data_IF_957561375300
#
_entry.id   IF_957561375300
#
_cell.length_a   1.000
_cell.length_b   1.000
_cell.length_c   1.000
_cell.angle_alpha   90.00
_cell.angle_beta   90.00
_cell.angle_gamma   90.00
#
_symmetry.space_group_name_H-M   'P 1'
#
loop_
_entity.id
_entity.type
_entity.pdbx_description
1 polymer ?
#
# COMPACT_ATOMS: atom_id res chain seq x y z
N UNK A 1 3.66 6.75 26.57
CA UNK A 1 3.36 7.40 26.32
C UNK A 1 2.46 7.24 24.51
N UNK A 2 2.27 8.21 23.79
CA UNK A 2 1.33 8.17 22.59
C UNK A 2 2.18 7.33 21.77
N UNK A 3 1.86 6.23 21.02
CA UNK A 3 2.76 5.69 20.20
C UNK A 3 2.38 6.72 18.57
N UNK A 4 4.20 6.71 17.85
CA UNK A 4 4.21 7.58 17.30
C UNK A 4 4.01 6.46 15.87
N UNK A 5 4.40 5.57 15.94
CA UNK A 5 4.38 4.39 15.14
C UNK A 5 3.37 3.65 14.67
N UNK A 6 2.28 3.96 13.97
CA UNK A 6 1.22 3.24 13.45
C UNK A 6 1.56 2.09 12.54
N UNK A 7 0.90 1.92 12.19
CA UNK A 7 0.58 0.06 11.14
C UNK A 7 1.73 0.44 9.92
N UNK A 8 2.12 1.51 9.62
CA UNK A 8 2.57 2.13 8.31
C UNK A 8 3.59 3.30 8.44
N UNK A 9 4.50 3.43 9.47
CA UNK A 9 5.11 4.28 9.67
C UNK A 9 4.33 5.31 10.35
N UNK A 10 5.09 6.89 10.99
CA UNK A 10 4.44 8.02 11.78
C UNK A 10 3.72 8.66 11.01
N UNK A 11 2.50 8.69 11.28
CA UNK A 11 1.16 9.81 10.08
C UNK A 11 0.74 10.94 10.57
N UNK A 12 0.16 11.70 10.15
CA UNK A 12 -0.22 12.64 10.70
C UNK A 12 -0.77 13.99 9.94
N UNK A 13 -1.52 15.03 10.31
CA UNK A 13 -1.40 16.42 9.23
C UNK A 13 0.16 16.90 9.57
N UNK A 14 0.65 17.22 8.58
CA UNK A 14 2.12 17.99 8.34
C UNK A 14 2.20 19.32 9.34
N UNK A 15 3.12 19.96 10.30
CA UNK A 15 3.35 20.95 11.09
C UNK A 15 2.44 20.91 12.14
N UNK A 16 1.40 20.05 12.50
CA UNK A 16 0.67 19.93 13.42
C UNK A 16 0.80 18.48 14.08
N UNK A 17 1.23 17.38 13.77
CA UNK A 17 1.48 15.82 14.06
C UNK A 17 2.53 15.29 13.91
N UNK A 18 2.90 15.92 12.34
CA UNK A 18 4.53 15.55 12.16
C UNK A 18 5.00 16.83 11.93
N UNK A 19 6.01 17.20 12.97
CA UNK A 19 6.42 18.17 13.24
C UNK A 19 7.41 18.16 12.39
N UNK A 20 8.83 19.42 12.01
CA UNK A 20 9.93 19.40 11.56
C UNK A 20 11.16 18.49 12.80
N UNK A 21 10.24 19.21 14.29
CA UNK A 21 11.33 18.86 15.47
C UNK A 21 10.84 17.35 15.91
N UNK A 22 9.74 16.61 14.96
CA UNK A 22 9.71 15.19 15.24
C UNK A 22 10.25 14.65 14.95
N UNK A 23 10.57 14.77 13.27
CA UNK A 23 11.57 14.76 12.20
C UNK A 23 12.83 14.42 12.46
N UNK A 24 13.32 15.21 12.61
CA UNK A 24 15.16 15.56 13.17
C UNK A 24 15.21 14.41 14.32
N UNK A 25 14.29 14.62 15.68
CA UNK A 25 13.73 13.45 16.45
C UNK A 25 14.44 11.80 15.91
N UNK A 26 13.23 11.29 14.88
CA UNK A 26 13.35 10.57 14.35
C UNK A 26 14.35 9.71 13.67
N UNK A 27 14.66 11.04 12.45
CA UNK A 27 16.30 10.87 11.82
C UNK A 27 17.30 10.55 13.15
N UNK A 28 17.58 11.21 14.12
CA UNK A 28 18.36 10.95 14.99
C UNK A 28 18.19 9.36 15.59
N UNK A 29 17.46 9.04 15.84
CA UNK A 29 16.60 7.79 16.77
C UNK A 29 16.63 7.03 15.08
N UNK A 30 16.35 6.66 14.35
CA UNK A 30 17.01 5.78 13.21
C UNK A 30 18.50 5.88 13.31
N UNK A 31 19.21 6.58 13.11
CA UNK A 31 20.71 6.81 13.04
C UNK A 31 21.47 5.83 14.06
N UNK A 32 20.91 6.54 15.35
CA UNK A 32 21.67 5.78 16.48
C UNK A 32 21.09 4.07 16.07
N UNK A 33 20.05 3.62 15.82
CA UNK A 33 19.94 2.32 15.63
C UNK A 33 20.54 1.80 15.02
N UNK A 34 20.33 2.16 13.81
CA UNK A 34 21.45 1.36 12.58
C UNK A 34 22.71 2.27 12.40
N UNK A 35 23.42 2.64 13.39
CA UNK A 35 24.70 3.02 13.46
C UNK A 35 25.75 1.79 13.28
N UNK A 36 26.74 2.71 11.78
CA UNK A 36 27.42 1.92 11.84
C UNK A 36 27.87 0.65 10.27
N UNK A 37 26.65 0.88 9.42
CA UNK A 37 26.23 -0.21 8.51
C UNK A 37 26.01 0.89 7.28
N UNK A 38 26.49 1.68 6.78
CA UNK A 38 26.28 2.70 5.76
C UNK A 38 25.34 3.75 5.47
N UNK A 39 25.23 4.68 4.66
CA UNK A 39 24.47 5.59 4.58
C UNK A 39 22.53 5.09 4.85
N UNK A 40 22.28 6.32 4.94
CA UNK A 40 20.63 6.02 4.93
C UNK A 40 19.81 7.03 3.83
N UNK A 41 19.31 5.88 3.08
CA UNK A 41 18.63 6.27 1.75
C UNK A 41 17.45 7.23 2.18
N UNK A 42 17.14 8.18 1.85
CA UNK A 42 15.83 8.89 2.03
C UNK A 42 15.12 9.14 -0.26
N UNK A 43 13.24 8.86 0.42
CA UNK A 43 12.76 8.98 -0.79
C UNK A 43 11.63 9.73 -0.05
N UNK A 44 11.25 10.32 -1.20
CA UNK A 44 9.66 11.28 -0.85
C UNK A 44 8.50 10.78 -1.87
N UNK A 45 7.42 11.37 -1.57
CA UNK A 45 6.28 11.99 -2.43
C UNK A 45 5.99 12.73 -3.04
N UNK A 46 5.78 13.90 -3.94
CA UNK A 46 5.31 15.04 -4.52
C UNK A 46 4.32 15.80 -3.27
N UNK A 47 4.53 15.61 -2.09
CA UNK A 47 3.82 16.66 -1.26
C UNK A 47 4.25 17.82 -0.87
N UNK A 48 3.93 18.94 -0.59
CA UNK A 48 4.45 20.02 -1.02
C UNK A 48 5.27 20.13 0.58
N UNK A 49 4.72 19.58 1.99
CA UNK A 49 5.71 19.04 2.77
C UNK A 49 6.86 18.15 2.99
N UNK A 50 7.13 17.21 1.52
CA UNK A 50 7.96 16.23 1.72
C UNK A 50 9.11 16.88 1.90
N UNK A 51 9.73 17.72 0.98
CA UNK A 51 11.01 18.11 1.30
C UNK A 51 11.25 18.91 2.61
N UNK A 52 10.76 19.65 3.19
CA UNK A 52 10.99 20.45 4.51
C UNK A 52 11.26 18.93 5.21
N UNK A 53 9.98 18.24 5.65
CA UNK A 53 10.18 16.59 6.35
C UNK A 53 11.51 16.06 6.52
N UNK A 54 11.83 15.77 4.43
CA UNK A 54 13.00 14.68 4.17
C UNK A 54 14.08 15.97 4.55
N UNK A 55 14.34 17.15 4.57
CA UNK A 55 15.58 17.94 5.31
C UNK A 55 15.51 17.77 6.58
N UNK A 56 14.83 18.02 7.31
CA UNK A 56 14.34 17.84 8.66
C UNK A 56 14.78 15.88 9.17
N UNK A 57 15.01 14.54 8.85
CA UNK A 57 15.30 13.79 8.96
C UNK A 57 16.36 13.17 8.49
N UNK A 58 16.91 13.99 7.06
CA UNK A 58 18.58 14.28 7.15
C UNK A 58 19.56 14.20 7.83
N UNK A 59 18.65 16.19 8.18
CA UNK A 59 19.70 16.77 8.90
C UNK A 59 19.82 15.92 10.60
N UNK A 60 18.88 15.32 10.80
CA UNK A 60 18.68 14.12 12.25
C UNK A 60 19.78 13.22 12.08
N UNK A 61 19.69 12.10 10.79
CA UNK A 61 20.72 11.68 10.95
C UNK A 61 22.58 11.77 10.69
N UNK A 62 22.65 13.12 9.83
CA UNK A 62 23.86 13.72 9.76
C UNK A 62 24.39 13.96 11.14
N UNK A 63 23.74 14.87 11.71
CA UNK A 63 23.81 15.13 12.97
C UNK A 63 24.45 14.20 14.02
N UNK A 64 23.96 12.93 13.90
CA UNK A 64 24.37 11.71 14.43
C UNK A 64 25.85 11.60 13.78
N UNK A 65 26.45 11.77 13.07
CA UNK A 65 27.72 11.05 11.83
C UNK A 65 27.33 10.01 11.36
N UNK A 66 25.93 10.12 10.85
CA UNK A 66 26.01 8.74 9.40
C UNK A 66 25.30 9.56 8.38
N UNK A 67 26.04 9.20 6.89
CA UNK A 67 25.30 9.45 6.02
C UNK A 67 24.22 9.54 5.10
N UNK A 68 23.88 10.36 4.55
CA UNK A 68 22.52 10.20 4.09
C UNK A 68 22.47 10.51 2.46
N UNK A 69 22.17 9.79 1.65
CA UNK A 69 21.52 9.81 0.26
C UNK A 69 20.06 10.01 -0.16
N UNK A 70 19.68 11.51 -0.51
CA UNK A 70 18.53 11.78 -1.39
C UNK A 70 18.24 11.12 -2.33
N UNK A 71 16.85 10.31 -3.18
CA UNK A 71 16.77 10.09 -3.86
C UNK A 71 15.60 11.24 -4.61
N UNK A 72 15.48 12.12 -4.38
CA UNK A 72 14.01 12.74 -4.74
C UNK A 72 12.71 12.23 -4.63
N UNK A 73 12.09 12.94 -5.65
CA UNK A 73 10.50 12.43 -5.80
C UNK A 73 10.74 10.95 -6.06
N UNK A 74 10.22 9.93 -5.62
CA UNK A 74 10.65 8.39 -5.82
C UNK A 74 9.51 7.22 -4.92
N UNK A 75 8.96 6.15 -5.57
CA UNK A 75 7.68 5.44 -5.07
C UNK A 75 8.77 4.57 -4.03
N UNK A 76 7.97 4.63 -2.56
CA UNK A 76 7.95 4.07 -1.61
C UNK A 76 8.49 2.60 -2.07
N UNK A 77 7.70 1.88 -2.85
CA UNK A 77 9.01 0.26 -3.36
C UNK A 77 10.26 0.87 -3.58
N UNK A 78 10.08 1.53 -4.26
CA UNK A 78 11.51 1.71 -4.79
C UNK A 78 12.75 2.31 -3.56
N UNK A 79 12.45 2.70 -3.11
CA UNK A 79 13.27 3.18 -1.33
C UNK A 79 13.61 1.83 -1.24
N UNK A 80 12.51 0.78 -1.01
CA UNK A 80 12.60 -0.69 0.09
C UNK A 80 13.21 -1.32 -1.40
N UNK A 81 13.14 -1.17 -2.45
CA UNK A 81 13.89 -2.14 -3.28
C UNK A 81 15.56 -2.01 -3.55
N UNK A 82 15.48 -0.55 -3.29
CA UNK A 82 17.03 -0.34 -3.81
C UNK A 82 17.74 0.24 -2.53
N UNK A 83 17.13 0.08 -1.53
CA UNK A 83 17.72 -0.07 -0.05
C UNK A 83 18.34 -1.64 0.19
N UNK A 84 17.70 -2.21 -0.73
CA UNK A 84 18.03 -4.14 -0.50
C UNK A 84 18.89 -4.33 -1.42
N UNK A 85 19.05 -4.11 -2.30
CA UNK A 85 20.12 -4.01 -3.42
C UNK A 85 21.30 -2.89 -2.80
N UNK A 86 20.99 -2.14 -2.44
CA UNK A 86 22.26 -1.23 -2.22
C UNK A 86 22.69 -1.53 -1.28
N UNK A 87 23.83 -0.60 -0.74
CA UNK A 87 24.81 -0.58 0.35
C UNK A 87 24.03 0.43 1.44
N UNK A 88 22.74 0.18 2.02
CA UNK A 88 22.75 1.40 2.77
C UNK A 88 21.93 0.56 4.19
N UNK A 89 22.24 1.70 4.97
CA UNK A 89 21.89 1.03 6.48
C UNK A 89 20.35 0.55 6.82
N UNK A 90 19.83 1.60 6.25
CA UNK A 90 18.38 1.65 6.20
C UNK A 90 17.76 2.22 4.86
N UNK A 91 16.44 2.45 4.65
CA UNK A 91 15.22 3.68 4.04
C UNK A 91 14.81 4.02 4.72
N UNK A 92 14.16 5.34 4.24
CA UNK A 92 13.72 6.23 5.13
C UNK A 92 12.49 6.76 3.21
N UNK A 93 11.04 6.59 3.92
CA UNK A 93 9.85 7.15 2.99
C UNK A 93 9.17 8.50 3.39
N UNK A 94 9.37 9.33 2.67
CA UNK A 94 8.64 10.80 3.22
C UNK A 94 6.81 10.89 2.68
N UNK A 95 6.00 9.56 2.82
CA UNK A 95 4.78 10.02 2.28
C UNK A 95 3.41 9.10 3.56
N UNK A 96 2.52 10.17 3.11
CA UNK A 96 1.27 9.83 3.75
C UNK A 96 0.74 8.62 2.61
N UNK A 97 1.05 8.13 1.45
CA UNK A 97 0.24 6.98 0.29
C UNK A 97 -0.90 7.91 0.15
N UNK A 98 -2.06 7.24 -0.06
CA UNK A 98 -3.52 7.60 -0.49
C UNK A 98 -3.72 8.82 0.32
N UNK A 99 -3.51 9.14 1.67
CA UNK A 99 -3.88 10.43 2.65
C UNK A 99 -4.10 11.86 1.56
N UNK A 100 -5.05 12.59 2.52
CA UNK A 100 -5.26 14.16 1.76
C UNK A 100 -3.88 15.01 1.64
N UNK A 101 -3.91 15.68 0.62
CA UNK A 101 -2.75 16.88 0.81
C UNK A 101 -2.36 17.23 2.27
N UNK A 102 -2.67 17.57 2.94
CA UNK A 102 -2.50 17.75 4.46
C UNK A 102 -1.46 16.65 5.44
N UNK A 103 -2.35 15.78 5.27
CA UNK A 103 -0.97 14.57 5.82
C UNK A 103 0.22 13.95 5.11
N UNK A 104 1.17 13.74 6.02
CA UNK A 104 2.61 13.45 5.65
C UNK A 104 2.68 12.33 6.80
N UNK A 105 3.88 11.63 6.54
CA UNK A 105 4.52 10.24 7.05
C UNK A 105 5.78 10.01 6.75
N UNK A 106 6.69 9.43 8.16
CA UNK A 106 7.93 8.93 8.01
C UNK A 106 7.75 7.67 7.86
N UNK A 107 8.46 6.67 6.69
CA UNK A 107 8.18 5.15 6.81
C UNK A 107 9.56 4.87 7.03
N UNK A 108 10.18 3.84 7.71
CA UNK A 108 11.70 3.61 7.66
C UNK A 108 11.55 1.46 7.26
N UNK A 109 12.82 1.33 6.34
CA UNK A 109 12.65 0.38 6.07
C UNK A 109 14.23 0.18 6.75
N UNK A 110 14.09 -1.54 7.13
CA UNK A 110 15.16 -1.97 7.13
C UNK A 110 16.50 -2.16 5.62
N UNK A 111 17.83 -2.62 6.31
CA UNK A 111 18.91 -2.88 4.99
C UNK A 111 18.01 -3.65 4.31
N UNK A 112 17.25 -4.85 4.38
CA UNK A 112 16.77 -5.94 3.53
C UNK A 112 15.82 -5.61 3.39
N UNK A 113 14.87 -4.17 2.84
CA UNK A 113 14.32 -3.35 2.44
C UNK A 113 12.70 -4.18 2.89
N UNK A 114 12.49 -4.86 4.35
CA UNK A 114 11.34 -4.85 4.61
C UNK A 114 10.81 -3.65 5.79
N UNK A 115 9.69 -3.69 6.14
CA UNK A 115 9.48 -2.71 7.32
C UNK A 115 9.71 -2.59 8.38
N UNK A 116 10.10 -2.17 9.43
CA UNK A 116 10.29 -2.49 10.29
C UNK A 116 9.39 -3.27 11.00
N UNK A 117 9.52 -4.34 12.31
CA UNK A 117 8.83 -5.28 12.93
C UNK A 117 8.73 -4.53 14.07
N UNK A 118 7.59 -4.25 15.05
CA UNK A 118 7.14 -3.48 16.08
C UNK A 118 7.58 -3.45 17.02
N UNK A 119 8.67 -4.51 17.35
CA UNK A 119 9.83 -4.60 18.62
C UNK A 119 10.71 -3.43 18.10
N UNK A 120 11.43 -3.19 16.25
CA UNK A 120 12.74 -2.60 16.07
C UNK A 120 11.59 -1.03 16.44
N UNK A 121 10.37 -0.95 15.72
CA UNK A 121 10.03 0.49 16.04
C UNK A 121 9.99 1.06 17.50
N UNK A 122 8.80 0.30 18.58
CA UNK A 122 9.25 0.16 19.80
C UNK A 122 10.66 0.71 20.42
N UNK A 123 11.50 -0.04 20.14
CA UNK A 123 13.16 0.13 20.18
C UNK A 123 13.28 1.77 19.81
N UNK A 124 12.69 2.14 18.60
CA UNK A 124 13.38 3.36 17.69
C UNK A 124 12.81 4.82 18.81
N UNK A 125 11.27 4.41 18.55
CA UNK A 125 10.66 5.37 20.08
C UNK A 125 11.00 5.40 21.50
N UNK A 126 11.97 4.40 21.82
CA UNK A 126 12.48 4.57 23.20
C UNK A 126 13.58 6.12 22.61
N UNK A 127 14.41 5.80 21.59
CA UNK A 127 15.54 6.61 21.51
C UNK A 127 15.12 8.19 21.17
N UNK A 128 13.42 8.64 20.97
CA UNK A 128 13.71 9.44 20.23
C UNK A 128 13.85 10.76 21.20
N UNK A 129 13.95 10.33 22.09
CA UNK A 129 13.99 11.45 23.96
C UNK A 129 15.40 10.96 24.52
N UNK A 130 16.17 10.28 24.03
CA UNK A 130 17.32 9.68 24.66
C UNK A 130 18.34 10.01 24.11
N UNK A 131 18.59 10.10 22.74
CA UNK A 131 19.80 10.74 21.87
C UNK A 131 20.24 11.74 22.85
N UNK A 132 21.97 11.17 22.89
CA UNK A 132 23.05 12.15 24.06
C UNK A 132 23.04 13.37 23.19
N UNK A 133 22.52 14.58 23.21
CA UNK A 133 22.62 15.81 22.47
C UNK A 133 24.33 16.59 22.46
N UNK A 134 24.74 15.77 24.17
CA UNK A 134 26.04 16.99 24.66
C UNK A 134 26.79 16.12 23.87
N UNK A 135 27.28 14.91 23.23
CA UNK A 135 28.23 14.21 22.73
C UNK A 135 28.47 14.39 20.87
N UNK A 136 27.82 14.62 20.45
CA UNK A 136 26.96 15.21 18.84
C UNK A 136 28.56 14.95 18.14
N UNK A 137 28.61 14.03 17.17
CA UNK A 137 29.64 14.60 16.31
C UNK A 137 30.21 15.96 15.70
N UNK A 138 31.35 15.50 15.64
CA UNK A 138 31.91 17.51 15.49
C UNK A 138 33.32 17.60 14.10
N UNK A 139 33.20 18.66 13.10
CA UNK A 139 33.86 18.56 12.13
C UNK A 139 33.56 17.25 11.39
N UNK A 140 34.56 16.80 10.73
CA UNK A 140 34.80 15.39 10.20
C UNK A 140 33.81 14.71 10.35
N UNK A 141 33.77 14.34 11.33
CA UNK A 141 32.63 13.42 11.71
C UNK A 141 31.03 13.34 11.66
N UNK A 142 31.04 14.46 11.05
CA UNK A 142 29.01 15.01 10.69
C UNK A 142 29.05 13.76 9.83
N UNK A 143 27.83 13.36 9.60
CA UNK A 143 27.34 12.55 8.22
C UNK A 143 26.89 13.77 6.91
N UNK A 144 27.53 13.01 5.60
CA UNK A 144 27.07 14.23 4.58
C UNK A 144 25.79 13.35 4.44
N UNK A 145 25.38 14.88 3.02
CA UNK A 145 24.30 15.21 2.75
C UNK A 145 24.01 15.20 1.49
N UNK A 146 24.02 13.76 0.70
CA UNK A 146 23.96 14.27 -0.97
C UNK A 146 23.15 13.67 -1.62
N UNK A 147 22.47 13.90 -2.59
CA UNK A 147 21.58 13.71 -3.68
C UNK A 147 22.32 12.42 -4.89
N UNK A 148 21.42 11.79 -4.87
CA UNK A 148 22.06 10.78 -6.06
C UNK A 148 20.51 10.52 -7.11
N UNK A 149 20.32 11.47 -7.59
CA UNK A 149 19.39 11.37 -8.84
C UNK A 149 19.12 9.99 -9.90
N UNK A 150 20.24 9.45 -10.09
CA UNK A 150 20.21 8.36 -10.33
C UNK A 150 19.67 6.61 -10.02
N UNK A 151 19.43 7.16 -8.97
CA UNK A 151 18.54 5.92 -8.11
C UNK A 151 16.93 5.69 -8.81
N UNK A 152 16.31 6.98 -9.05
CA UNK A 152 14.92 6.59 -10.24
C UNK A 152 15.58 5.68 -11.51
N UNK A 153 16.73 6.12 -12.07
CA UNK A 153 17.29 5.57 -12.89
C UNK A 153 17.50 3.80 -12.75
N UNK A 154 18.03 3.72 -11.93
CA UNK A 154 18.44 2.21 -11.18
C UNK A 154 16.93 1.40 -11.27
N UNK A 155 15.93 2.15 -10.70
CA UNK A 155 14.55 1.35 -10.50
C UNK A 155 14.39 0.81 -11.37
N UNK A 156 14.12 1.44 -12.48
CA UNK A 156 13.47 2.02 -14.08
C UNK A 156 14.18 0.67 -14.79
N UNK A 157 15.42 1.06 -14.80
CA UNK A 157 16.46 -0.11 -15.57
C UNK A 157 16.43 -1.80 -14.58
N UNK A 158 15.77 -1.63 -13.55
CA UNK A 158 16.02 -2.83 -12.63
C UNK A 158 14.46 -3.81 -13.14
N UNK A 159 13.75 -2.66 -13.20
CA UNK A 159 12.15 -3.59 -13.49
C UNK A 159 12.41 -4.03 -15.20
N UNK A 160 12.77 -2.80 -16.44
CA UNK A 160 13.26 -3.25 -17.60
C UNK A 160 13.64 -4.53 -17.65
N UNK A 161 14.59 -4.43 -16.97
CA UNK A 161 15.88 -6.06 -17.13
C UNK A 161 14.90 -6.94 -16.86
N UNK A 162 14.77 -7.06 -15.86
CA UNK A 162 13.85 -7.98 -14.93
C UNK A 162 12.61 -8.39 -15.26
N UNK A 163 11.71 -8.12 -15.94
CA UNK A 163 10.67 -8.12 -16.65
C UNK A 163 10.82 -8.51 -18.17
N UNK A 164 11.61 -7.96 -19.17
CA UNK A 164 12.31 -7.73 -20.50
C UNK A 164 10.68 -7.97 -21.14
N UNK A 165 9.25 -7.17 -21.24
CA UNK A 165 8.43 -7.34 -21.76
C UNK A 165 8.19 -6.49 -23.05
N UNK A 166 7.88 -7.11 -24.00
CA UNK A 166 7.95 -6.54 -25.31
C UNK A 166 6.23 -5.87 -25.11
N UNK A 167 5.95 -4.46 -24.97
CA UNK A 167 4.61 -3.93 -25.27
C UNK A 167 4.69 -3.13 -26.64
N UNK A 168 5.52 -3.41 -27.50
CA UNK A 168 4.40 -2.79 -28.75
C UNK A 168 3.62 -3.00 -29.14
N UNK A 169 2.69 -2.10 -29.51
CA UNK A 169 2.01 -1.69 -30.48
C UNK A 169 0.37 -2.04 -28.98
N UNK A 170 0.92 -2.21 -28.29
CA UNK A 170 -0.13 -2.04 -26.62
C UNK A 170 -0.20 -0.29 -26.14
N UNK A 171 -1.36 0.22 -26.15
CA UNK A 171 -1.79 1.22 -25.57
C UNK A 171 -1.95 1.57 -24.04
N UNK A 172 -1.63 2.13 -23.23
CA UNK A 172 -1.92 2.33 -21.83
C UNK A 172 -2.36 3.41 -21.06
N UNK A 173 -3.19 3.97 -20.65
CA UNK A 173 -3.58 4.80 -19.84
C UNK A 173 -2.99 4.91 -18.79
N UNK A 174 -1.98 5.71 -18.19
CA UNK A 174 -1.59 5.77 -17.24
C UNK A 174 -1.67 7.16 -15.85
N UNK A 175 -2.28 7.13 -14.60
CA UNK A 175 -3.04 7.96 -13.97
C UNK A 175 -1.73 7.85 -12.65
N UNK A 176 -0.53 8.94 -12.31
CA UNK A 176 0.66 9.04 -11.43
C UNK A 176 -0.59 9.53 -10.55
N UNK A 177 -1.54 9.83 -10.58
CA UNK A 177 -1.97 10.54 -9.06
C UNK A 177 -1.27 12.15 -8.61
N UNK A 178 -0.57 12.52 -9.61
CA UNK A 178 0.51 13.59 -9.46
C UNK A 178 1.81 13.83 -8.72
N UNK A 179 1.39 12.18 -8.40
CA UNK A 179 2.54 11.32 -7.40
C UNK A 179 4.12 10.63 -7.39
N UNK A 180 4.53 10.16 -6.70
CA UNK A 180 5.92 9.48 -6.75
C UNK A 180 6.04 8.38 -7.84
N UNK A 181 5.54 7.94 -8.56
CA UNK A 181 5.14 6.94 -9.70
C UNK A 181 5.20 8.39 -11.28
N UNK A 182 5.66 9.38 -11.30
CA UNK A 182 5.08 10.70 -12.44
C UNK A 182 6.46 9.94 -13.35
N UNK A 183 7.21 9.33 -12.76
CA UNK A 183 9.00 9.38 -13.98
C UNK A 183 8.41 7.56 -13.92
N UNK A 184 8.73 6.90 -13.04
CA UNK A 184 9.43 5.95 -13.15
C UNK A 184 8.15 4.82 -13.57
N UNK A 185 6.87 4.85 -13.64
CA UNK A 185 5.96 4.04 -14.41
C UNK A 185 5.90 4.66 -16.22
N UNK A 186 5.73 5.79 -16.06
CA UNK A 186 5.19 5.82 -17.88
C UNK A 186 7.14 6.13 -18.26
N UNK A 187 7.81 5.91 -17.81
CA UNK A 187 9.44 5.42 -18.53
C UNK A 187 9.73 3.76 -18.37
N UNK A 188 9.53 3.09 -17.65
CA UNK A 188 9.73 1.51 -17.94
C UNK A 188 9.00 1.05 -18.75
N UNK A 189 7.28 1.54 -18.95
CA UNK A 189 6.38 1.38 -19.73
C UNK A 189 6.74 1.39 -21.06
N UNK A 190 7.43 2.55 -21.38
CA UNK A 190 7.46 3.65 -22.63
C UNK A 190 8.80 2.88 -23.09
N UNK A 191 10.25 2.08 -22.05
CA UNK A 191 11.21 1.38 -22.64
C UNK A 191 10.92 -0.10 -22.80
N UNK A 192 9.53 -0.38 -22.40
CA UNK A 192 8.83 -1.68 -22.74
C UNK A 192 8.16 -1.69 -24.36
N UNK A 193 7.93 -0.90 -24.98
CA UNK A 193 7.80 -0.61 -26.26
C UNK A 193 6.46 -0.25 -26.42
N UNK A 194 5.75 0.36 -24.80
CA UNK A 194 3.98 1.25 -24.81
C UNK A 194 3.91 2.20 -25.62
N UNK A 195 2.83 2.18 -26.15
CA UNK A 195 1.77 4.10 -26.37
C UNK A 195 1.51 4.11 -25.31
N UNK A 196 1.68 5.53 -24.92
CA UNK A 196 1.00 6.09 -23.05
C UNK A 196 -0.01 7.49 -23.76
N UNK A 197 -0.50 7.15 -22.81
CA UNK A 197 -1.88 8.30 -22.45
C UNK A 197 -1.76 8.28 -21.02
N UNK A 198 -1.17 9.79 -20.67
CA UNK A 198 -0.54 9.74 -19.47
C UNK A 198 -1.73 10.98 -18.41
N UNK A 199 -2.17 10.88 -16.93
CA UNK A 199 -2.83 11.79 -16.49
C UNK A 199 -1.59 11.83 -15.25
N UNK A 200 -1.73 13.26 -15.11
CA UNK A 200 -0.77 13.41 -13.32
C UNK A 200 0.63 13.20 -13.53
N UNK A 201 1.09 13.17 -14.70
CA UNK A 201 2.30 12.29 -14.85
C UNK A 201 3.49 13.46 -14.24
N UNK A 202 3.32 14.44 -13.67
CA UNK A 202 4.30 15.25 -12.86
C UNK A 202 4.74 15.67 -11.66
N UNK A 203 5.24 16.03 -10.92
CA UNK A 203 5.13 16.06 -9.61
C UNK A 203 4.41 17.12 -8.83
N UNK A 204 2.98 17.18 -8.60
CA UNK A 204 2.65 18.29 -8.04
C UNK A 204 1.91 18.17 -6.57
N UNK A 205 2.56 18.58 -5.97
CA UNK A 205 2.02 18.49 -4.17
C UNK A 205 0.95 18.92 -3.48
N UNK A 206 0.62 19.95 -5.11
CA UNK A 206 -0.87 20.34 -4.60
C UNK A 206 -1.62 19.60 -4.92
N UNK A 207 -2.12 18.68 -6.02
CA UNK A 207 -2.70 17.91 -6.57
C UNK A 207 -2.74 16.12 -6.49
N UNK A 208 -1.99 16.37 -5.62
CA UNK A 208 -1.44 14.52 -5.28
C UNK A 208 -2.56 13.78 -4.88
N UNK A 209 -3.36 12.89 -5.26
CA UNK A 209 -4.83 11.94 -5.34
C UNK A 209 -6.10 12.79 -4.92
N UNK A 210 -5.84 13.80 -5.51
CA UNK A 210 -6.81 14.60 -5.40
C UNK A 210 -7.76 14.66 -6.45
N UNK A 211 -9.03 14.16 -6.72
CA UNK A 211 -9.45 13.38 -7.51
C UNK A 211 -8.89 13.03 -8.75
N UNK A 212 -8.07 12.43 -8.26
CA UNK A 212 -7.28 10.91 -9.02
C UNK A 212 -6.60 9.94 -8.25
N UNK A 213 -5.72 9.39 -9.20
CA UNK A 213 -5.46 7.75 -8.54
C UNK A 213 -6.15 6.75 -8.21
N UNK A 214 -5.27 5.82 -7.21
CA UNK A 214 -6.09 4.14 -7.45
C UNK A 214 -7.33 4.59 -5.74
N UNK A 215 -7.61 5.92 -5.49
CA UNK A 215 -8.26 6.14 -4.37
C UNK A 215 -9.90 6.80 -5.46
N UNK A 216 -9.53 7.44 -6.49
CA UNK A 216 -10.40 7.69 -6.76
C UNK A 216 -10.60 6.99 -8.73
N UNK A 217 -10.76 6.08 -9.03
CA UNK A 217 -10.36 5.36 -10.04
C UNK A 217 -11.47 5.48 -11.13
N UNK A 218 -12.43 6.56 -11.08
CA UNK A 218 -13.29 7.39 -12.57
C UNK A 218 -12.36 8.09 -13.14
N UNK A 219 -11.10 8.46 -13.36
CA UNK A 219 -10.46 9.53 -14.03
C UNK A 219 -9.65 8.64 -14.91
N UNK A 220 -9.17 7.33 -13.94
CA UNK A 220 -8.64 6.20 -15.17
C UNK A 220 -9.57 5.53 -15.88
N UNK A 221 -10.59 4.74 -15.54
CA UNK A 221 -11.98 4.76 -15.95
C UNK A 221 -11.96 5.20 -17.72
N UNK A 222 -12.68 6.77 -17.32
CA UNK A 222 -12.92 7.76 -18.72
C UNK A 222 -11.53 7.84 -19.78
N UNK A 223 -10.58 7.88 -19.06
CA UNK A 223 -8.95 7.98 -19.32
C UNK A 223 -8.85 7.28 -20.82
N UNK A 224 -8.94 5.54 -19.61
CA UNK A 224 -9.26 4.20 -21.18
C UNK A 224 -9.78 4.07 -21.80
N UNK A 225 -11.19 4.25 -21.52
CA UNK A 225 -11.89 4.43 -22.63
C UNK A 225 -12.32 5.26 -23.60
N UNK A 226 -12.00 6.83 -23.28
CA UNK A 226 -11.94 8.08 -24.26
C UNK A 226 -10.84 7.89 -25.47
N UNK A 227 -9.43 7.88 -24.67
CA UNK A 227 -8.03 7.13 -25.59
C UNK A 227 -8.07 6.48 -26.08
N UNK A 228 -9.32 5.19 -25.99
CA UNK A 228 -9.17 3.85 -26.41
C UNK A 228 -7.96 2.92 -26.14
N UNK A 229 -7.44 3.07 -25.36
CA UNK A 229 -6.38 2.66 -24.70
C UNK A 229 -6.70 1.09 -24.36
N UNK A 230 -6.01 0.07 -24.37
CA UNK A 230 -5.84 -1.54 -24.24
C UNK A 230 -6.43 -1.83 -22.72
N UNK A 231 -5.92 -0.90 -21.85
CA UNK A 231 -5.75 -1.51 -20.19
C UNK A 231 -5.13 0.30 -19.69
N UNK A 232 -5.98 0.67 -18.71
CA UNK A 232 -5.43 1.30 -17.50
C UNK A 232 -4.90 0.92 -16.34
N UNK A 233 -4.20 1.99 -16.08
CA UNK A 233 -3.22 1.55 -14.72
C UNK A 233 -3.33 3.28 -14.22
N UNK A 234 -4.01 2.90 -12.61
CA UNK A 234 -3.74 4.36 -11.59
C UNK A 234 -2.72 3.56 -10.37
N UNK A 235 -2.09 4.65 -9.95
CA UNK A 235 -1.42 4.72 -8.77
C UNK A 235 -1.96 5.24 -7.58
N UNK A 236 -1.73 5.25 -6.41
CA UNK A 236 -1.83 6.29 -5.35
C UNK A 236 -0.16 7.22 -4.96
N UNK A 237 -0.35 8.35 -4.66
CA UNK A 237 0.82 8.82 -4.20
C UNK A 237 2.28 8.77 -4.05
N UNK A 238 2.13 7.42 -3.06
CA UNK A 238 3.48 7.11 -3.60
C UNK A 238 3.88 5.63 -4.06
N UNK A 239 2.59 5.10 -4.89
CA UNK A 239 2.78 3.89 -5.63
C UNK A 239 3.17 2.51 -5.10
N UNK A 240 2.45 2.65 -4.28
CA UNK A 240 2.58 1.15 -3.26
C UNK A 240 1.15 0.70 -3.33
N UNK A 241 0.26 1.18 -4.28
CA UNK A 241 -0.72 0.40 -4.57
C UNK A 241 -1.16 0.90 -6.27
N UNK A 242 -2.02 -0.19 -7.26
CA UNK A 242 -2.60 0.33 -8.45
C UNK A 242 -3.37 -0.39 -8.63
N UNK A 243 -4.50 0.30 -9.34
CA UNK A 243 -5.98 0.12 -9.52
C UNK A 243 -5.94 -0.32 -11.41
N UNK A 244 -6.68 -1.18 -11.82
CA UNK A 244 -6.68 -1.00 -13.39
C UNK A 244 -7.96 -0.51 -14.07
N UNK A 245 -8.19 -0.38 -15.61
CA UNK A 245 -9.13 -0.31 -15.86
C UNK A 245 -8.81 -1.28 -17.27
N UNK A 246 -9.99 -2.00 -17.45
CA UNK A 246 -9.89 -2.29 -19.02
C UNK A 246 -10.31 -2.05 -20.34
N UNK A 247 -10.27 -1.65 -21.43
CA UNK A 247 -10.60 -1.28 -22.68
C UNK A 247 -12.15 -0.63 -23.00
N UNK A 248 -12.90 -0.89 -21.48
CA UNK A 248 -14.41 -0.47 -21.70
C UNK A 248 -14.73 0.44 -20.17
N UNK A 249 -12.95 0.91 -19.84
CA UNK A 249 -13.65 1.51 -18.47
C UNK A 249 -13.90 0.66 -17.17
N UNK A 250 -14.36 -0.48 -17.20
CA UNK A 250 -14.51 -1.37 -16.04
C UNK A 250 -13.41 -1.43 -15.14
N UNK A 251 -13.40 -0.85 -14.08
CA UNK A 251 -12.69 -0.86 -13.04
C UNK A 251 -11.90 -2.58 -12.44
N UNK A 252 -10.66 -3.19 -12.68
CA UNK A 252 -10.14 -3.96 -12.02
C UNK A 252 -9.75 -3.96 -10.61
N UNK A 253 -10.29 -4.34 -9.27
CA UNK A 253 -9.18 -3.80 -8.32
C UNK A 253 -8.35 -4.95 -7.80
N UNK A 254 -7.89 -4.66 -6.56
CA UNK A 254 -6.96 -5.69 -5.89
C UNK A 254 -6.97 -6.97 -6.13
N UNK A 255 -8.05 -7.39 -5.73
CA UNK A 255 -8.76 -8.68 -5.58
C UNK A 255 -9.08 -9.15 -7.23
N UNK A 256 -9.50 -8.60 -8.11
CA UNK A 256 -9.47 -8.99 -9.22
C UNK A 256 -8.20 -9.21 -9.83
N UNK A 257 -7.47 -8.57 -9.73
CA UNK A 257 -5.75 -8.70 -10.22
C UNK A 257 -4.93 -9.29 -9.33
N UNK A 258 -5.25 -9.87 -7.79
CA UNK A 258 -5.07 -11.17 -7.16
C UNK A 258 -5.17 -12.34 -8.21
N UNK A 259 -6.63 -12.64 -8.47
CA UNK A 259 -7.05 -13.77 -8.65
C UNK A 259 -6.91 -13.82 -10.39
N UNK A 260 -6.79 -13.72 -10.93
CA UNK A 260 -6.00 -13.03 -12.41
C UNK A 260 -4.73 -13.83 -12.31
N UNK A 261 -3.38 -12.91 -11.29
CA UNK A 261 -2.31 -13.35 -11.69
C UNK A 261 -1.97 -14.87 -10.86
N UNK A 262 -2.60 -14.19 -9.58
CA UNK A 262 -3.10 -15.79 -8.68
C UNK A 262 -2.72 -16.98 -9.57
N UNK A 263 -3.88 -17.10 -10.80
CA UNK A 263 -4.52 -18.54 -11.44
C UNK A 263 -3.63 -18.55 -12.36
N UNK A 264 -2.73 -17.14 -13.30
CA UNK A 264 -1.69 -17.92 -14.38
C UNK A 264 -0.51 -18.45 -13.24
N UNK A 265 -0.59 -17.52 -12.66
CA UNK A 265 0.95 -18.08 -11.41
C UNK A 265 0.56 -19.86 -10.98
N UNK A 266 -0.43 -20.11 -11.16
CA UNK A 266 -1.01 -21.28 -10.61
C UNK A 266 -0.46 -22.52 -11.66
N UNK A 267 -1.35 -21.96 -13.39
CA UNK A 267 -1.43 -22.72 -14.42
C UNK A 267 0.33 -22.96 -14.64
N UNK A 268 0.88 -21.94 -14.42
CA UNK A 268 2.57 -21.84 -14.78
C UNK A 268 3.06 -22.58 -13.76
N UNK A 269 2.88 -22.88 -12.99
CA UNK A 269 3.39 -24.04 -11.64
C UNK A 269 4.22 -23.07 -10.83
N UNK A 270 4.00 -21.84 -10.85
CA UNK A 270 5.12 -20.68 -10.32
C UNK A 270 4.01 -20.47 -8.44
N UNK A 271 2.88 -20.72 -8.51
CA UNK A 271 2.14 -20.29 -7.47
C UNK A 271 2.48 -21.31 -5.99
N UNK A 272 3.75 -20.71 -4.76
CA UNK A 272 4.38 -21.43 -4.14
C UNK A 272 2.81 -22.00 -2.98
N UNK A 273 3.42 -23.57 -2.62
CA UNK A 273 2.23 -23.78 -1.76
C UNK A 273 0.74 -23.58 -2.32
N UNK A 274 0.18 -23.28 -3.45
CA UNK A 274 -1.20 -23.37 -3.80
C UNK A 274 -2.05 -22.07 -3.48
N UNK A 275 -1.04 -20.78 -2.70
CA UNK A 275 -1.84 -20.13 -1.48
C UNK A 275 -1.82 -18.45 -2.15
N UNK A 276 -2.75 -17.82 -2.53
CA UNK A 276 -2.58 -16.30 -1.96
C UNK A 276 -3.25 -16.07 -0.67
N UNK A 277 -2.64 -14.89 -0.32
CA UNK A 277 -2.98 -14.33 1.11
C UNK A 277 -3.49 -12.91 0.45
N UNK A 278 -4.85 -13.01 1.34
CA UNK A 278 -5.61 -11.50 1.37
C UNK A 278 -6.07 -10.79 2.47
N UNK A 279 -6.81 -10.19 2.53
CA UNK A 279 -7.24 -10.18 4.05
C UNK A 279 -8.81 -10.27 4.08
N UNK A 280 -9.60 -9.64 5.57
CA UNK A 280 -10.76 -10.04 6.00
C UNK A 280 -11.95 -9.14 4.88
N UNK A 281 -11.11 -7.69 4.14
CA UNK A 281 -12.09 -7.39 3.37
C UNK A 281 -12.26 -8.00 2.10
N UNK A 282 -11.28 -8.69 1.74
CA UNK A 282 -11.46 -9.41 0.52
C UNK A 282 -12.67 -9.95 -0.35
N UNK A 283 -13.36 -9.62 -1.66
CA UNK A 283 -14.77 -10.12 -1.68
C UNK A 283 -14.73 -11.47 -1.47
N UNK A 284 -15.78 -12.00 -1.00
CA UNK A 284 -16.32 -13.50 -1.04
C UNK A 284 -16.27 -14.32 -2.55
N UNK A 285 -16.67 -13.66 -3.36
CA UNK A 285 -16.84 -14.35 -5.15
C UNK A 285 -15.77 -14.63 -5.28
N UNK A 286 -13.93 -13.64 -4.78
CA UNK A 286 -13.08 -14.02 -5.13
C UNK A 286 -12.23 -15.49 -4.87
N UNK A 287 -12.66 -15.33 -3.39
CA UNK A 287 -12.06 -16.32 -2.64
C UNK A 287 -12.84 -17.96 -2.92
N UNK A 288 -13.92 -17.69 -3.65
CA UNK A 288 -14.86 -18.93 -4.11
C UNK A 288 -14.20 -19.19 -5.65
N UNK A 289 -13.87 -18.12 -6.28
CA UNK A 289 -13.55 -18.32 -7.38
C UNK A 289 -11.93 -18.76 -7.23
N UNK A 290 -10.98 -18.47 -6.30
CA UNK A 290 -9.55 -19.09 -6.27
C UNK A 290 -9.71 -20.67 -5.74
N UNK A 291 -10.88 -20.81 -4.80
CA UNK A 291 -10.84 -22.49 -4.20
C UNK A 291 -11.63 -23.16 -5.66
N UNK A 292 -12.14 -22.58 -6.52
CA UNK A 292 -12.86 -23.29 -7.66
C UNK A 292 -11.73 -23.83 -8.57
N UNK A 293 -10.28 -23.11 -8.98
CA UNK A 293 -9.26 -23.43 -9.59
C UNK A 293 -8.09 -23.78 -8.79
N UNK A 294 -8.83 -24.49 -7.14
CA UNK A 294 -7.47 -25.46 -6.26
C UNK A 294 -6.41 -24.59 -5.98
N UNK A 295 -6.82 -23.18 -5.42
CA UNK A 295 -5.86 -22.19 -4.94
C UNK A 295 -6.72 -21.89 -3.94
N UNK A 296 -5.62 -22.11 -2.54
CA UNK A 296 -6.56 -21.68 -1.46
C UNK A 296 -5.73 -20.30 -1.16
N UNK A 297 -7.15 -19.80 -0.48
CA UNK A 297 -7.49 -18.38 -0.31
C UNK A 297 -7.11 -18.00 1.35
N UNK A 298 -5.82 -17.41 1.81
CA UNK A 298 -6.21 -17.23 3.41
C UNK A 298 -6.39 -15.78 3.82
N UNK A 299 -7.03 -15.39 4.71
CA UNK A 299 -7.39 -14.46 5.06
C UNK A 299 -6.58 -13.71 6.00
N UNK A 300 -6.23 -12.63 6.28
CA UNK A 300 -5.65 -11.99 7.66
C UNK A 300 -6.19 -10.57 8.08
N UNK A 301 -5.88 -10.27 8.89
CA UNK A 301 -6.82 -8.75 9.14
C UNK A 301 -6.12 -7.63 8.41
N UNK A 302 -6.67 -6.50 8.29
CA UNK A 302 -6.37 -5.62 7.52
C UNK A 302 -5.53 -4.94 7.58
N UNK A 303 -4.20 -4.63 6.73
CA UNK A 303 -2.87 -3.98 7.13
C UNK A 303 -1.66 -4.99 6.41
N UNK A 304 -1.19 -4.25 5.05
CA UNK A 304 -0.48 -5.11 4.47
C UNK A 304 1.00 -5.53 5.62
N UNK A 305 1.36 -5.50 6.97
CA UNK A 305 2.19 -6.08 7.37
C UNK A 305 1.73 -7.41 8.11
N UNK A 306 0.03 -7.48 8.12
CA UNK A 306 -0.15 -8.69 8.64
C UNK A 306 -0.32 -9.92 7.08
N UNK A 307 -0.59 -8.86 6.04
CA UNK A 307 -0.10 -10.13 5.03
C UNK A 307 0.89 -10.09 4.58
N UNK A 308 2.08 -9.53 4.16
CA UNK A 308 3.48 -10.00 4.74
C UNK A 308 3.63 -10.60 5.41
N UNK A 309 3.12 -11.19 6.74
CA UNK A 309 3.89 -12.04 7.79
C UNK A 309 3.07 -13.01 7.61
N UNK A 310 1.60 -13.39 7.00
CA UNK A 310 1.32 -14.96 6.72
C UNK A 310 1.93 -15.31 5.65
N UNK A 311 1.85 -14.30 4.29
CA UNK A 311 2.64 -14.76 3.14
C UNK A 311 4.29 -15.01 3.80
N UNK A 312 5.00 -14.66 4.24
CA UNK A 312 6.59 -15.28 5.02
C UNK A 312 6.15 -16.68 5.85
N UNK A 313 5.41 -16.66 6.37
CA UNK A 313 5.14 -17.90 7.51
C UNK A 313 4.24 -19.14 6.55
N UNK A 314 3.53 -18.66 5.35
CA UNK A 314 3.45 -19.71 4.51
C UNK A 314 3.79 -19.62 2.88
N UNK A 315 4.72 -19.18 2.97
CA UNK A 315 5.90 -19.18 2.09
C UNK A 315 5.01 -19.11 0.67
N UNK A 316 3.82 -18.22 0.99
CA UNK A 316 3.13 -17.69 -0.27
C UNK A 316 4.11 -16.39 -0.89
N UNK A 317 3.67 -16.98 -2.59
CA UNK A 317 4.25 -16.20 -3.90
C UNK A 317 3.44 -14.71 -3.63
N UNK A 318 2.20 -15.00 -3.49
CA UNK A 318 1.51 -13.19 -4.04
C UNK A 318 0.06 -13.20 -2.63
N UNK A 319 0.33 -11.85 -2.06
CA UNK A 319 -0.97 -11.24 -1.65
C UNK A 319 -1.18 -10.32 -1.58
N UNK A 320 -2.02 -9.53 -0.99
CA UNK A 320 -2.32 -8.06 -0.76
C UNK A 320 -3.56 -7.98 -0.79
N UNK A 321 -4.04 -6.53 -0.91
CA UNK A 321 -5.69 -6.17 -0.35
C UNK A 321 -6.10 -5.57 -2.05
N UNK A 322 -7.83 -5.53 -1.13
CA UNK A 322 -8.75 -5.16 -2.35
C UNK A 322 -7.88 -3.37 -3.15
N UNK A 323 -7.43 -2.95 -2.25
CA UNK A 323 -7.15 -1.31 -2.55
C UNK A 323 -5.73 -1.25 -3.36
N UNK A 324 -5.49 -2.68 -3.90
CA UNK A 324 -4.34 -2.63 -4.94
C UNK A 324 -3.14 -2.52 -4.70
N UNK A 325 -2.69 -3.08 -2.67
CA UNK A 325 -1.34 -2.57 -2.48
C UNK A 325 -1.36 -4.57 -2.56
N UNK A 326 -0.45 -5.11 -3.43
CA UNK A 326 0.16 -6.61 -4.08
C UNK A 326 1.52 -6.20 -3.72
N UNK A 327 1.95 -7.42 -2.94
CA UNK A 327 2.88 -8.01 -2.51
C UNK A 327 3.19 -9.11 -3.57
N UNK A 328 4.84 -9.38 -4.10
CA UNK A 328 5.64 -10.16 -5.05
C UNK A 328 6.62 -10.54 -4.24
N UNK A 329 6.47 -11.62 -3.01
CA UNK A 329 7.68 -11.83 -2.31
C UNK A 329 9.20 -12.31 -2.83
N UNK A 330 9.05 -12.60 -3.70
CA UNK A 330 10.21 -12.82 -4.57
C UNK A 330 10.81 -11.52 -5.74
N UNK A 331 9.77 -10.68 -5.57
CA UNK A 331 10.11 -9.43 -6.85
C UNK A 331 10.37 -8.02 -5.67
N UNK A 332 9.30 -8.67 -4.25
CA UNK A 332 9.41 -7.02 -3.69
C UNK A 332 9.00 -7.31 -2.19
N UNK A 333 9.43 -7.09 -1.35
CA UNK A 333 9.36 -6.69 0.29
C UNK A 333 8.36 -5.76 0.84
N UNK A 334 7.54 -5.45 -0.11
CA UNK A 334 6.49 -4.37 0.08
C UNK A 334 5.48 -4.49 -1.28
N UNK A 335 3.75 -3.91 -1.18
CA UNK A 335 3.11 -3.51 -2.21
C UNK A 335 3.86 -2.63 -2.95
N UNK A 336 4.21 -2.96 -4.58
CA UNK A 336 4.32 -2.24 -5.66
C UNK A 336 3.66 -2.04 -6.70
N UNK A 337 3.20 -1.14 -7.30
CA UNK A 337 2.00 -0.39 -8.21
C UNK A 337 2.50 -1.34 -9.65
N UNK A 338 3.97 -0.72 -9.58
CA UNK A 338 4.83 -0.93 -11.23
C UNK A 338 4.84 -2.07 -11.41
N UNK A 339 5.46 -3.30 -10.05
CA UNK A 339 5.99 -4.57 -10.32
C UNK A 339 3.89 -5.03 -10.43
N UNK A 340 3.01 -4.84 -9.93
CA UNK A 340 1.87 -5.24 -9.82
C UNK A 340 1.50 -4.94 -11.78
N UNK A 341 1.63 -3.97 -12.06
CA UNK A 341 1.20 -3.28 -13.82
C UNK A 341 1.91 -4.53 -14.37
N UNK A 342 2.92 -4.62 -14.27
CA UNK A 342 3.97 -5.43 -14.80
C UNK A 342 4.03 -6.85 -15.40
N UNK A 343 3.71 -7.38 -13.75
CA UNK A 343 2.72 -9.11 -13.86
C UNK A 343 1.54 -9.29 -14.59
N UNK A 344 0.79 -7.82 -14.91
CA UNK A 344 -0.66 -7.87 -15.13
C UNK A 344 -0.42 -8.21 -16.40
N UNK A 345 0.88 -7.19 -17.31
CA UNK A 345 1.00 -7.19 -18.52
C UNK A 345 1.36 -8.16 -19.00
N UNK A 346 2.53 -8.88 -18.22
CA UNK A 346 2.73 -10.23 -18.49
C UNK A 346 1.55 -11.49 -18.81
N UNK A 347 0.45 -11.08 -17.72
CA UNK A 347 -0.61 -12.32 -17.83
C UNK A 347 -1.43 -12.37 -19.12
N UNK A 348 -1.46 -10.57 -19.65
CA UNK A 348 -1.86 -10.40 -20.86
C UNK A 348 -1.37 -10.98 -22.46
N UNK A 349 -0.08 -10.82 -21.97
CA UNK A 349 0.52 -10.84 -23.21
C UNK A 349 0.76 -12.38 -23.56
N UNK A 350 1.23 -13.38 -22.10
CA UNK A 350 1.05 -14.65 -22.28
C UNK A 350 -0.16 -15.45 -22.23
N UNK A 351 -1.20 -14.85 -22.21
CA UNK A 351 -2.28 -15.26 -22.34
C UNK A 351 -2.82 -15.02 -23.71
N UNK A 352 -2.41 -13.97 -24.51
CA UNK A 352 -3.30 -13.54 -25.48
C UNK A 352 -4.48 -12.86 -25.46
N UNK A 353 -4.82 -12.25 -24.48
CA UNK A 353 -6.21 -11.65 -24.38
C UNK A 353 -6.42 -10.45 -23.56
N UNK A 354 -7.80 -10.18 -24.31
CA UNK A 354 -7.40 -8.60 -23.05
C UNK A 354 -7.99 -8.87 -22.00
N UNK A 355 -7.87 -7.82 -20.62
CA UNK A 355 -8.29 -7.69 -19.71
C UNK A 355 -10.23 -7.97 -19.28
N UNK A 356 -10.31 -7.32 -20.16
CA UNK A 356 -11.71 -7.66 -20.03
C UNK A 356 -12.19 -8.97 -20.47
N UNK A 357 -11.55 -10.18 -20.96
CA UNK A 357 -11.77 -11.27 -21.37
C UNK A 357 -11.20 -12.34 -20.20
N UNK A 358 -9.75 -11.73 -19.45
CA UNK A 358 -9.31 -12.51 -18.21
C UNK A 358 -10.36 -12.38 -17.19
N UNK A 359 -11.15 -11.35 -16.79
CA UNK A 359 -12.40 -10.95 -15.91
C UNK A 359 -13.42 -11.84 -16.07
N UNK A 360 -13.93 -12.36 -17.03
CA UNK A 360 -14.61 -12.92 -17.46
C UNK A 360 -15.63 -13.95 -16.37
N UNK A 361 -16.98 -14.10 -15.95
CA UNK A 361 -17.04 -14.90 -15.18
C UNK A 361 -16.96 -14.36 -13.66
N UNK A 362 -15.87 -13.33 -13.34
CA UNK A 362 -15.69 -13.16 -11.96
C UNK A 362 -17.15 -12.54 -11.18
N UNK A 363 -17.66 -12.96 -10.19
CA UNK A 363 -18.69 -12.54 -9.68
C UNK A 363 -18.17 -11.89 -8.54
N UNK A 364 -18.39 -10.31 -8.35
CA UNK A 364 -18.18 -9.90 -6.44
C UNK A 364 -19.73 -9.75 -6.04
N UNK A 365 -20.06 -9.74 -4.79
CA UNK A 365 -20.55 -10.11 -3.75
C UNK A 365 -21.00 -8.66 -3.46
N UNK A 366 -22.38 -8.44 -3.64
CA UNK A 366 -22.47 -7.36 -2.64
C UNK A 366 -21.81 -7.08 -1.60
N UNK A 367 -21.43 -6.04 -1.12
CA UNK A 367 -20.90 -5.58 0.20
C UNK A 367 -20.94 -4.03 0.89
N UNK A 368 -21.31 -4.06 2.02
CA UNK A 368 -22.14 -2.69 2.64
C UNK A 368 -20.58 -2.80 3.73
N UNK A 369 -20.38 -1.61 3.87
CA UNK A 369 -19.33 -0.96 4.75
C UNK A 369 -20.14 -0.01 5.45
N UNK A 370 -20.29 -0.14 6.71
CA UNK A 370 -20.89 0.66 7.69
C UNK A 370 -19.98 1.21 8.86
N UNK A 371 -20.06 2.78 9.16
CA UNK A 371 -19.36 3.34 10.20
C UNK A 371 -20.01 3.83 10.95
N UNK A 372 -20.08 3.09 12.48
CA UNK A 372 -21.05 3.41 13.54
C UNK A 372 -19.95 4.44 15.03
N UNK A 373 -20.17 5.65 14.68
CA UNK A 373 -19.04 6.54 15.89
C UNK A 373 -19.34 5.92 17.08
N UNK A 374 -18.85 6.10 18.05
CA UNK A 374 -18.71 5.82 19.16
C UNK A 374 -17.63 6.32 20.82
N UNK A 375 -17.76 6.58 21.62
CA UNK A 375 -17.26 7.33 22.27
C UNK A 375 -16.24 6.03 22.81
N UNK A 376 -16.51 5.27 23.24
CA UNK A 376 -15.51 3.79 23.37
C UNK A 376 -15.45 2.58 22.45
N UNK A 377 -14.80 2.49 21.92
CA UNK A 377 -14.24 1.65 20.76
C UNK A 377 -14.62 0.31 21.53
N UNK A 378 -14.09 -0.11 22.91
CA UNK A 378 -14.46 -1.53 23.81
C UNK A 378 -15.29 -2.14 23.83
N UNK A 379 -16.70 -1.22 23.16
CA UNK A 379 -18.11 -1.45 22.81
C UNK A 379 -18.14 -3.11 22.15
N UNK A 380 -17.44 -3.27 20.86
CA UNK A 380 -17.12 -4.39 20.03
C UNK A 380 -16.81 -5.56 20.90
N UNK A 381 -16.32 -5.21 22.41
CA UNK A 381 -15.58 -6.62 22.73
C UNK A 381 -16.73 -6.86 23.93
N UNK A 382 -18.07 -5.76 24.04
CA UNK A 382 -19.23 -5.97 24.84
C UNK A 382 -19.75 -7.41 24.30
N UNK A 383 -20.08 -9.02 25.26
CA UNK A 383 -20.60 -10.31 25.43
C UNK A 383 -21.97 -9.59 24.26
N UNK A 384 -22.75 -9.27 25.00
CA UNK A 384 -23.95 -8.79 24.57
C UNK A 384 -23.98 -8.62 22.71
N UNK A 385 -23.45 -7.57 22.00
CA UNK A 385 -22.70 -7.13 21.10
C UNK A 385 -22.63 -8.29 20.08
N UNK A 386 -21.67 -9.10 21.18
CA UNK A 386 -20.66 -10.15 20.14
C UNK A 386 -21.77 -11.26 19.98
N UNK A 387 -22.55 -11.59 21.16
CA UNK A 387 -23.58 -12.48 20.77
C UNK A 387 -24.71 -12.36 19.68
N UNK A 388 -25.12 -10.88 19.61
CA UNK A 388 -25.78 -10.44 18.64
C UNK A 388 -25.35 -10.92 17.15
N UNK A 389 -23.51 -10.16 16.94
CA UNK A 389 -23.45 -10.41 15.77
C UNK A 389 -23.39 -11.71 15.19
N UNK A 390 -22.67 -12.74 16.26
CA UNK A 390 -22.68 -13.92 16.17
C UNK A 390 -23.94 -14.93 15.62
N UNK A 391 -25.16 -14.40 16.30
CA UNK A 391 -26.70 -14.85 15.89
C UNK A 391 -27.28 -14.12 14.24
N UNK A 392 -26.76 -13.12 13.96
CA UNK A 392 -26.47 -12.59 12.88
C UNK A 392 -25.88 -13.44 11.25
N UNK A 393 -24.50 -13.92 12.24
CA UNK A 393 -23.80 -14.38 10.93
C UNK A 393 -23.95 -16.07 11.05
N UNK A 394 -25.12 -16.51 11.73
CA UNK A 394 -25.81 -18.05 12.49
C UNK A 394 -26.79 -17.74 10.93
N UNK A 395 -27.59 -16.88 11.19
CA UNK A 395 -28.82 -16.86 10.11
C UNK A 395 -28.20 -16.58 8.86
N UNK A 396 -27.31 -16.03 8.55
CA UNK A 396 -26.56 -15.73 7.00
C UNK A 396 -26.02 -16.76 6.46
N UNK A 397 -25.53 -17.77 7.01
CA UNK A 397 -24.76 -18.58 6.84
C UNK A 397 -23.58 -18.44 5.99
N UNK A 398 -24.21 -19.66 5.18
CA UNK A 398 -22.83 -19.69 3.81
C UNK A 398 -22.80 -18.85 2.63
N UNK A 399 -23.95 -18.31 3.14
CA UNK A 399 -24.84 -17.00 1.80
C UNK A 399 -24.00 -15.61 2.09
N UNK A 400 -23.27 -15.69 3.13
CA UNK A 400 -22.75 -14.49 3.30
C UNK A 400 -21.00 -14.37 4.34
N UNK A 401 -21.10 -12.99 4.90
CA UNK A 401 -20.23 -12.98 5.71
C UNK A 401 -20.41 -11.88 6.78
N UNK A 402 -20.26 -11.37 8.42
CA UNK A 402 -20.06 -10.36 9.09
C UNK A 402 -18.98 -10.03 9.40
N UNK A 403 -18.40 -8.80 8.94
CA UNK A 403 -16.93 -8.45 10.13
C UNK A 403 -17.15 -7.40 10.23
N UNK A 404 -17.05 -7.03 11.54
CA UNK A 404 -16.99 -6.24 12.84
C UNK A 404 -15.63 -5.60 13.83
N UNK A 405 -15.58 -4.42 13.32
CA UNK A 405 -13.93 -4.45 14.11
C UNK A 405 -13.87 -2.68 14.51
N UNK A 406 -13.38 -2.42 15.60
CA UNK A 406 -13.12 -0.99 15.64
C UNK A 406 -11.57 -0.62 14.36
N UNK A 407 -12.64 0.66 14.20
CA UNK A 407 -11.23 2.02 13.26
C UNK A 407 -10.39 1.69 14.03
N UNK A 408 -9.08 1.66 13.58
CA UNK A 408 -7.52 2.12 14.07
C UNK A 408 -7.27 3.43 14.51
N UNK A 409 -7.66 4.52 13.58
CA UNK A 409 -7.46 6.12 13.82
C UNK A 409 -9.03 6.84 14.38
N UNK A 410 -9.98 6.34 13.97
CA UNK A 410 -11.16 7.14 14.63
C UNK A 410 -11.88 6.23 15.60
N UNK A 411 -12.79 7.20 16.19
CA UNK A 411 -13.43 6.94 16.79
C UNK A 411 -14.94 6.48 16.53
N UNK A 412 -14.42 4.57 15.60
CA UNK A 412 -16.07 4.49 15.24
C UNK A 412 -15.64 2.45 15.20
N UNK A 413 -16.45 2.38 14.76
CA UNK A 413 -17.13 0.71 14.47
C UNK A 413 -17.38 0.70 13.31
N UNK A 414 -16.36 -0.19 12.29
CA UNK A 414 -16.78 -0.43 11.10
C UNK A 414 -17.61 -1.49 11.49
N UNK A 415 -18.56 -1.79 10.29
CA UNK A 415 -19.36 -3.14 10.04
C UNK A 415 -19.75 -3.06 8.92
N UNK A 416 -18.67 -4.49 8.23
CA UNK A 416 -18.86 -4.86 7.17
C UNK A 416 -19.85 -5.99 6.93
N UNK A 417 -20.77 -6.23 5.92
CA UNK A 417 -21.86 -7.01 5.45
C UNK A 417 -21.92 -7.38 4.11
N UNK A 418 -21.26 -8.60 4.17
CA UNK A 418 -21.40 -9.14 2.70
C UNK A 418 -21.80 -10.41 2.47
N UNK A 419 -22.89 -10.75 0.91
CA UNK A 419 -23.84 -11.67 0.57
C UNK A 419 -24.27 -11.33 -0.78
N UNK A 420 -24.94 -12.70 -0.87
CA UNK A 420 -25.44 -13.13 -2.43
C UNK A 420 -26.75 -11.89 -2.35
N UNK A 421 -27.17 -11.71 -1.52
CA UNK A 421 -28.62 -10.86 -1.41
C UNK A 421 -28.00 -9.07 -1.35
N UNK A 422 -28.34 -7.91 -1.62
CA UNK A 422 -27.84 -6.61 -1.49
C UNK A 422 -29.12 -6.75 -0.35
N UNK A 423 -30.51 -6.57 -0.50
CA UNK A 423 -31.50 -6.49 0.66
C UNK A 423 -31.38 -6.95 1.94
N UNK A 424 -30.81 -8.27 2.03
CA UNK A 424 -30.24 -8.97 2.84
C UNK A 424 -29.42 -8.24 3.80
N UNK A 425 -28.56 -8.04 2.99
CA UNK A 425 -27.40 -7.29 3.68
C UNK A 425 -27.43 -6.16 4.32
N UNK A 426 -28.28 -5.28 3.68
CA UNK A 426 -28.51 -4.08 3.84
C UNK A 426 -29.11 -4.35 5.02
N UNK A 427 -30.21 -5.16 5.16
CA UNK A 427 -31.22 -5.20 6.60
C UNK A 427 -30.18 -6.14 7.94
N UNK A 428 -29.69 -6.50 7.25
CA UNK A 428 -28.43 -7.46 8.74
C UNK A 428 -27.85 -6.04 9.00
N UNK A 429 -26.63 -5.17 8.34
CA UNK A 429 -26.13 -3.92 8.47
C UNK A 429 -26.68 -3.25 9.56
N UNK A 430 -28.62 -2.54 9.19
CA UNK A 430 -29.03 -2.01 10.13
C UNK A 430 -29.13 -2.36 11.42
N UNK A 431 -30.08 -3.45 11.31
CA UNK A 431 -29.67 -4.50 12.36
C UNK A 431 -28.71 -4.00 13.55
N UNK A 432 -27.95 -4.72 13.17
CA UNK A 432 -26.20 -4.76 13.76
C UNK A 432 -26.14 -2.99 13.92
N UNK A 433 -26.08 -2.09 13.52
CA UNK A 433 -25.70 -0.44 13.84
C UNK A 433 -27.08 -0.28 15.06
N UNK A 434 -28.06 -0.52 14.92
CA UNK A 434 -29.16 -0.18 15.68
C UNK A 434 -28.90 -0.92 16.98
N UNK A 435 -28.25 -2.07 17.39
CA UNK A 435 -28.45 -2.63 18.54
C UNK A 435 -27.03 -2.49 18.85
N UNK A 436 -26.00 -1.68 18.06
CA UNK A 436 -24.62 -1.16 18.70
C UNK A 436 -25.34 -0.05 19.52
N UNK A 437 -26.09 0.62 18.06
CA UNK A 437 -26.69 2.28 19.02
C UNK A 437 -27.24 2.52 19.99
N UNK A 438 -28.18 0.89 20.56
CA UNK A 438 -28.71 0.82 21.83
C UNK A 438 -28.12 0.98 22.68
N UNK A 439 -27.10 -0.14 22.84
CA UNK A 439 -26.06 -0.06 23.95
C UNK A 439 -25.46 1.33 24.36
N UNK A 440 -24.98 2.04 23.69
CA UNK A 440 -24.89 3.15 23.72
C UNK A 440 -25.58 4.13 24.36
N UNK A 441 -27.22 4.04 24.32
CA UNK A 441 -28.33 4.77 25.41
C UNK A 441 -27.71 4.00 26.61
N UNK A 442 -27.26 3.14 27.00
CA UNK A 442 -27.67 2.57 28.07
C UNK A 442 -26.21 2.69 28.75
N UNK A 443 -25.22 3.67 28.44
CA UNK A 443 -24.21 4.02 29.41
C UNK A 443 -23.89 5.33 29.48
#
# INVERSE_FOLDING_TARGET
MRKIFGTDGARGIANKEITVELAVKIGRAVSEYFKGDGPVLIGEDSRVSSPMLRDAVAAGIASNGVDVITAGVIPTPAVSLLTRLGNFCAGVVISASHNPIEYNGIKVFAHNGFKLEDEIEEEIEHLLDKVDLTNLPQGSLIGKVAEDTKLKESYVNRLVDRFSLNLTGVKIAVDTAFGATYFTTPETLRRLGAELVTFGAEPDGSRINVNCGSTNPHIISELTESSKSDIGISHDGDGDRVIFSDSRGSIVDGDETMLIIGKWLHKKGKLKNNIVVGTVMSNMGIERAFVKNGIRFLRTSVGDRYVLSEMIKREAAIGGEQSGHIIFLDESSTGDGLITALMLLRVLIDEGKPLSELRKGIVHFPQLLTNVKVKDKNIAQDKRFKDFVESEIKLLGNKGRIVVRPSGTEPLIRIMVEGENEGEIKNISVRIKEFLEGLKCVE
#
